data_IF_616193811051
#
_entry.id   IF_616193811051
#
_cell.length_a   1.000
_cell.length_b   1.000
_cell.length_c   1.000
_cell.angle_alpha   90.00
_cell.angle_beta   90.00
_cell.angle_gamma   90.00
#
_symmetry.space_group_name_H-M   'P 1'
#
loop_
_entity.id
_entity.type
_entity.pdbx_description
1 polymer ?
#
# COMPACT_ATOMS: atom_id res chain seq x y z
N UNK A 1 27.51 -24.05 -22.65
CA UNK A 1 26.36 -23.51 -22.37
C UNK A 1 25.90 -22.88 -24.17
N UNK A 2 25.23 -23.72 -25.10
CA UNK A 2 25.14 -23.36 -26.34
C UNK A 2 23.36 -22.22 -26.10
N UNK A 3 23.90 -21.50 -26.11
CA UNK A 3 22.72 -20.55 -26.29
C UNK A 3 21.70 -20.94 -27.50
N UNK A 4 20.52 -21.97 -27.21
CA UNK A 4 19.56 -21.51 -28.08
C UNK A 4 19.34 -20.45 -28.86
N UNK A 5 19.29 -20.52 -30.81
CA UNK A 5 18.55 -19.39 -30.85
C UNK A 5 17.08 -19.35 -30.86
N UNK A 6 16.47 -18.15 -30.16
CA UNK A 6 14.99 -18.13 -29.87
C UNK A 6 14.59 -18.56 -31.74
N UNK A 7 14.01 -19.65 -31.40
CA UNK A 7 12.72 -19.82 -33.06
C UNK A 7 11.67 -18.67 -33.10
N UNK A 8 11.76 -18.41 -33.85
CA UNK A 8 10.35 -17.27 -34.56
C UNK A 8 9.27 -17.05 -34.07
N UNK A 9 8.95 -18.06 -33.61
CA UNK A 9 7.48 -18.36 -32.98
C UNK A 9 8.03 -18.52 -31.47
N UNK A 10 8.58 -18.82 -30.85
CA UNK A 10 8.94 -18.43 -29.46
C UNK A 10 8.96 -16.86 -29.31
N UNK A 11 9.83 -15.99 -30.21
CA UNK A 11 9.83 -14.70 -29.77
C UNK A 11 8.77 -14.07 -30.56
N UNK A 12 7.94 -14.37 -31.40
CA UNK A 12 6.49 -14.31 -31.93
C UNK A 12 5.27 -13.94 -30.47
N UNK A 13 5.53 -15.24 -30.03
CA UNK A 13 4.75 -15.61 -28.31
C UNK A 13 5.51 -14.07 -27.54
N UNK A 14 6.50 -14.40 -27.09
CA UNK A 14 6.66 -13.09 -26.23
C UNK A 14 6.84 -12.22 -27.03
N UNK A 15 6.65 -11.64 -28.04
CA UNK A 15 6.29 -10.15 -28.11
C UNK A 15 4.85 -9.72 -28.44
N UNK A 16 4.01 -10.73 -28.86
CA UNK A 16 2.61 -10.80 -28.75
C UNK A 16 1.79 -11.22 -27.01
N UNK A 17 2.41 -11.06 -25.93
CA UNK A 17 2.60 -11.92 -24.82
C UNK A 17 2.72 -9.71 -24.02
N UNK A 18 4.05 -9.55 -24.26
CA UNK A 18 4.65 -8.29 -24.10
C UNK A 18 3.49 -7.37 -24.47
N UNK A 19 2.93 -7.72 -25.70
CA UNK A 19 2.10 -6.42 -26.57
C UNK A 19 0.69 -6.35 -25.81
N UNK A 20 0.42 -7.36 -25.01
CA UNK A 20 -1.28 -7.97 -24.38
C UNK A 20 -0.76 -7.10 -23.16
N UNK A 21 0.00 -7.62 -22.38
CA UNK A 21 0.24 -6.78 -21.10
C UNK A 21 0.56 -5.39 -21.23
N UNK A 22 1.45 -4.62 -22.17
CA UNK A 22 1.72 -3.57 -22.01
C UNK A 22 0.85 -2.54 -23.07
N UNK A 23 0.12 -3.25 -23.97
CA UNK A 23 -0.74 -2.19 -24.49
C UNK A 23 -1.75 -1.87 -23.90
N UNK A 24 -2.71 -2.28 -22.85
CA UNK A 24 -3.29 -1.50 -21.65
C UNK A 24 -2.67 -0.31 -21.40
N UNK A 25 -1.57 -0.34 -20.72
CA UNK A 25 -0.97 0.13 -20.10
C UNK A 25 -0.05 2.45 -20.82
N UNK A 26 -0.02 1.52 -21.98
CA UNK A 26 0.66 2.25 -22.81
C UNK A 26 -0.68 3.25 -23.31
N UNK A 27 -1.87 2.74 -23.70
CA UNK A 27 -3.05 3.34 -24.23
C UNK A 27 -3.68 4.40 -22.54
N UNK A 28 -3.43 3.79 -21.13
CA UNK A 28 -3.85 4.50 -20.45
C UNK A 28 -2.67 5.76 -20.30
N UNK A 29 -1.82 5.84 -20.26
CA UNK A 29 -0.83 7.00 -20.94
C UNK A 29 -1.40 7.94 -22.14
N UNK A 30 -1.24 7.57 -23.27
CA UNK A 30 -1.83 8.46 -24.28
C UNK A 30 -3.06 9.20 -24.03
N UNK A 31 -4.09 8.52 -23.41
CA UNK A 31 -5.23 8.94 -22.60
C UNK A 31 -5.26 9.76 -22.17
N UNK A 32 -4.20 9.95 -20.99
CA UNK A 32 -3.63 10.80 -19.82
C UNK A 32 -3.75 11.94 -20.49
N UNK A 33 -3.07 12.18 -21.38
CA UNK A 33 -2.65 13.50 -22.48
C UNK A 33 -3.86 13.84 -23.22
N UNK A 34 -5.08 13.42 -22.79
CA UNK A 34 -6.25 13.84 -23.92
C UNK A 34 -6.81 15.18 -22.88
N UNK A 35 -7.34 16.05 -23.87
CA UNK A 35 -8.02 17.11 -23.29
C UNK A 35 -9.48 17.06 -23.24
N UNK A 36 -10.01 16.32 -23.48
CA UNK A 36 -11.60 15.54 -23.53
C UNK A 36 -11.85 15.21 -22.13
N UNK A 37 -12.68 15.64 -21.33
CA UNK A 37 -13.06 14.87 -20.12
C UNK A 37 -13.99 13.42 -20.00
N UNK A 38 -14.60 13.23 -21.79
CA UNK A 38 -14.77 11.76 -22.14
C UNK A 38 -13.55 11.21 -22.71
N UNK A 39 -13.44 9.67 -22.01
CA UNK A 39 -12.04 9.10 -23.43
C UNK A 39 -12.72 8.88 -24.93
N UNK A 40 -14.21 8.74 -24.96
CA UNK A 40 -14.21 8.62 -26.22
C UNK A 40 -14.22 9.59 -27.17
N UNK A 41 -14.01 11.17 -26.41
CA UNK A 41 -13.74 12.17 -27.61
C UNK A 41 -12.15 12.20 -27.53
N UNK A 42 -11.30 12.24 -28.61
CA UNK A 42 -10.43 12.80 -28.75
C UNK A 42 -10.06 14.41 -28.53
N UNK A 43 -9.68 15.32 -27.50
CA UNK A 43 -9.35 16.51 -27.42
C UNK A 43 -8.50 17.14 -27.80
N UNK A 44 -7.37 16.36 -28.07
CA UNK A 44 -5.97 17.11 -28.69
C UNK A 44 -5.25 16.80 -27.27
N UNK A 45 -3.72 16.94 -27.85
CA UNK A 45 -2.78 16.78 -26.57
C UNK A 45 -2.52 18.05 -25.79
N UNK A 46 -2.76 17.29 -24.33
CA UNK A 46 -2.94 18.57 -23.23
C UNK A 46 -2.08 18.01 -21.87
N UNK A 47 -1.73 18.71 -20.70
CA UNK A 47 -1.21 18.51 -19.54
C UNK A 47 -1.92 18.93 -18.42
N UNK A 48 -3.44 19.32 -18.60
CA UNK A 48 -4.11 19.92 -18.42
C UNK A 48 -4.54 19.01 -16.65
N UNK A 49 -3.89 17.55 -17.13
CA UNK A 49 -5.08 16.75 -15.84
C UNK A 49 -3.50 16.53 -14.82
N UNK A 50 -2.23 16.75 -15.42
CA UNK A 50 -1.02 17.30 -14.52
C UNK A 50 -1.01 18.42 -13.65
N UNK A 51 -1.48 19.45 -14.42
CA UNK A 51 -1.74 20.82 -13.86
C UNK A 51 -2.97 20.56 -12.50
N UNK A 52 -3.85 19.89 -12.71
CA UNK A 52 -5.39 20.04 -11.83
C UNK A 52 -4.78 19.03 -10.70
N UNK A 53 -3.73 18.23 -11.21
CA UNK A 53 -3.01 17.57 -9.89
C UNK A 53 -2.67 18.26 -8.74
N UNK A 54 -1.35 18.85 -9.38
CA UNK A 54 -0.45 19.98 -8.87
C UNK A 54 -1.57 20.92 -7.79
N UNK A 55 -2.47 21.40 -8.58
CA UNK A 55 -3.69 22.26 -7.91
C UNK A 55 -4.28 21.54 -6.77
N UNK A 56 -4.28 20.39 -6.89
CA UNK A 56 -5.16 19.94 -5.48
C UNK A 56 -4.61 19.17 -4.65
N UNK A 57 -4.70 20.23 -3.52
CA UNK A 57 -3.83 20.09 -2.72
C UNK A 57 -4.29 18.57 -1.65
N UNK A 58 -5.32 18.17 -1.71
CA UNK A 58 -5.68 17.69 -0.98
C UNK A 58 -5.78 16.06 -1.29
N UNK A 59 -5.49 16.11 -2.46
CA UNK A 59 -5.04 14.87 -3.56
C UNK A 59 -3.43 14.63 -3.16
N UNK A 60 -2.70 15.67 -3.21
CA UNK A 60 -1.17 15.89 -2.74
C UNK A 60 -0.78 15.15 -1.65
N UNK A 61 -1.87 15.86 -1.01
CA UNK A 61 -1.83 14.99 0.86
C UNK A 61 -1.97 14.32 1.48
N UNK A 62 -3.12 13.78 0.79
CA UNK A 62 -3.73 12.04 0.57
C UNK A 62 -2.53 11.05 0.36
N UNK A 63 -2.22 11.40 -1.38
CA UNK A 63 -1.05 10.82 -1.31
C UNK A 63 0.16 10.63 -0.90
N UNK A 64 0.58 11.50 -0.25
CA UNK A 64 1.78 11.56 0.93
C UNK A 64 1.62 10.80 2.15
N UNK A 65 0.45 10.97 2.65
CA UNK A 65 -0.06 9.51 4.08
C UNK A 65 -0.27 8.27 3.38
N UNK A 66 -0.55 8.01 2.65
CA UNK A 66 -0.40 6.91 1.62
C UNK A 66 0.66 6.41 1.37
N UNK A 67 1.71 7.06 1.03
CA UNK A 67 3.36 7.10 0.39
C UNK A 67 3.71 6.52 1.57
N UNK A 68 3.32 7.65 2.77
CA UNK A 68 4.03 7.23 4.63
C UNK A 68 3.48 5.56 5.04
N UNK A 69 2.10 5.44 5.22
CA UNK A 69 1.43 4.51 5.60
C UNK A 69 1.90 3.57 5.07
N UNK A 70 2.55 3.42 3.58
CA UNK A 70 3.07 2.39 2.73
C UNK A 70 4.11 2.18 3.26
N UNK A 71 5.41 2.86 3.38
CA UNK A 71 6.91 2.28 3.98
C UNK A 71 6.65 1.72 4.66
N UNK A 72 5.85 2.44 5.89
CA UNK A 72 5.82 2.17 7.62
C UNK A 72 5.12 0.50 7.31
N UNK A 73 4.12 0.11 6.80
CA UNK A 73 3.64 -1.04 6.47
C UNK A 73 4.47 -2.11 5.77
N UNK A 74 5.46 -1.77 5.24
CA UNK A 74 6.07 -2.06 4.13
C UNK A 74 7.42 -2.98 4.88
N UNK A 75 8.14 -1.93 6.09
CA UNK A 75 9.28 -1.63 6.42
C UNK A 75 9.08 -3.05 8.28
N UNK A 76 7.90 -3.11 8.69
CA UNK A 76 7.13 -3.54 9.92
C UNK A 76 6.84 -5.04 8.93
N UNK A 77 6.44 -5.10 8.06
CA UNK A 77 5.84 -6.30 7.20
C UNK A 77 7.35 -7.62 7.22
N UNK A 78 8.20 -6.00 6.35
CA UNK A 78 9.12 -7.43 6.00
C UNK A 78 9.75 -7.60 7.23
N UNK A 79 10.17 -7.10 7.80
CA UNK A 79 11.05 -7.51 9.30
C UNK A 79 10.20 -8.58 9.95
N UNK A 80 9.08 -8.24 10.56
CA UNK A 80 8.03 -9.20 11.09
C UNK A 80 7.88 -10.63 9.94
N UNK A 81 7.51 -10.72 8.97
CA UNK A 81 7.67 -11.77 7.42
C UNK A 81 8.75 -12.52 7.86
N UNK A 82 10.26 -11.86 7.83
CA UNK A 82 11.22 -12.28 7.55
C UNK A 82 11.77 -13.02 9.29
N UNK A 83 11.17 -12.44 10.19
CA UNK A 83 11.05 -13.64 11.67
C UNK A 83 10.43 -14.77 11.29
N UNK A 84 8.80 -14.59 10.69
CA UNK A 84 8.12 -15.41 10.83
C UNK A 84 8.86 -16.72 9.94
N UNK A 85 9.59 -16.25 8.82
CA UNK A 85 10.21 -17.47 7.90
C UNK A 85 11.27 -17.75 8.52
N UNK A 86 12.10 -17.35 9.58
CA UNK A 86 12.75 -18.14 10.14
C UNK A 86 12.38 -18.83 11.22
N UNK A 87 11.62 -18.39 11.73
CA UNK A 87 10.98 -19.36 12.48
C UNK A 87 10.17 -20.74 12.15
N UNK A 88 9.75 -20.68 11.12
CA UNK A 88 9.22 -21.60 10.39
C UNK A 88 10.39 -22.67 9.74
N UNK A 89 11.32 -21.86 9.15
CA UNK A 89 12.06 -22.95 8.33
C UNK A 89 13.35 -23.53 9.50
N UNK A 90 13.79 -22.79 10.31
CA UNK A 90 14.84 -22.86 11.21
C UNK A 90 14.60 -23.24 12.43
N UNK A 91 13.60 -22.97 13.49
CA UNK A 91 13.54 -23.30 14.66
C UNK A 91 12.53 -24.68 14.81
N UNK A 92 12.66 -25.51 13.69
CA UNK A 92 12.03 -27.17 13.48
C UNK A 92 10.94 -27.10 14.22
N UNK A 93 10.62 -28.30 14.51
CA UNK A 93 9.45 -28.43 15.43
C UNK A 93 9.41 -27.83 16.73
N UNK A 94 8.20 -26.71 16.71
CA UNK A 94 8.27 -26.59 18.03
C UNK A 94 6.38 -26.67 18.63
N UNK A 95 6.24 -26.59 19.94
CA UNK A 95 4.76 -26.41 19.80
C UNK A 95 4.04 -25.45 19.57
N UNK A 96 3.01 -25.66 19.15
CA UNK A 96 2.00 -24.58 18.58
C UNK A 96 2.46 -24.41 17.07
N UNK A 97 3.17 -24.56 15.83
CA UNK A 97 3.78 -24.81 14.81
C UNK A 97 2.55 -24.47 13.91
N UNK A 98 1.85 -25.41 14.21
CA UNK A 98 0.28 -26.06 13.45
C UNK A 98 -0.33 -24.51 13.10
N UNK A 99 -1.00 -23.91 14.53
CA UNK A 99 -1.72 -22.63 13.97
C UNK A 99 -0.92 -21.62 14.15
N UNK A 100 0.54 -21.41 14.58
CA UNK A 100 1.27 -20.20 13.96
C UNK A 100 1.30 -20.29 12.73
N UNK A 101 1.59 -21.53 11.77
CA UNK A 101 1.38 -21.26 10.30
C UNK A 101 0.15 -21.11 9.79
N UNK A 102 -0.61 -21.23 10.25
CA UNK A 102 -2.10 -20.77 9.94
C UNK A 102 -2.43 -20.30 9.76
N UNK A 103 -1.89 -19.18 11.13
CA UNK A 103 -2.00 -17.22 10.93
C UNK A 103 -1.62 -16.72 9.96
N UNK A 104 0.02 -17.37 9.66
CA UNK A 104 0.44 -16.60 8.69
C UNK A 104 -0.02 -16.70 7.36
N UNK A 105 -0.43 -18.09 6.98
CA UNK A 105 -0.78 -18.50 5.97
C UNK A 105 -2.41 -18.17 5.71
N UNK A 106 -3.29 -18.15 6.09
CA UNK A 106 -4.61 -17.56 6.33
C UNK A 106 -4.77 -16.49 5.52
N UNK A 107 -4.09 -15.21 5.73
CA UNK A 107 -4.08 -14.41 4.94
C UNK A 107 -3.89 -13.95 3.50
N UNK A 108 -3.41 -15.35 3.08
CA UNK A 108 -3.07 -15.23 1.50
C UNK A 108 -4.58 -16.58 0.86
N UNK A 109 -4.91 -17.00 1.62
CA UNK A 109 -6.15 -17.75 1.35
C UNK A 109 -7.64 -16.97 0.90
N UNK A 110 -7.48 -16.08 2.19
CA UNK A 110 -8.92 -15.43 2.57
C UNK A 110 -8.67 -14.23 1.18
N UNK A 111 -10.20 -13.94 1.19
CA UNK A 111 -10.67 -12.68 -0.18
C UNK A 111 -9.82 -11.37 0.61
N UNK A 112 -9.19 -10.83 0.34
CA UNK A 112 -8.65 -9.11 0.85
C UNK A 112 -9.78 -8.21 1.37
N UNK A 113 -11.22 -8.17 0.80
CA UNK A 113 -12.90 -7.64 1.55
C UNK A 113 -12.58 -8.20 3.04
N UNK A 114 -12.77 -9.56 2.97
CA UNK A 114 -13.49 -10.39 4.21
C UNK A 114 -11.92 -9.46 5.60
N UNK A 115 -10.50 -9.91 4.95
CA UNK A 115 -9.80 -9.51 5.81
C UNK A 115 -9.86 -7.75 6.10
N UNK A 116 -10.40 -7.12 5.64
CA UNK A 116 -10.15 -5.63 5.46
C UNK A 116 -11.52 -4.94 6.16
N UNK A 117 -12.72 -6.14 6.26
CA UNK A 117 -13.76 -5.65 6.82
C UNK A 117 -13.53 -6.21 8.29
N UNK A 118 -13.11 -7.58 8.49
CA UNK A 118 -12.54 -8.20 9.97
C UNK A 118 -12.11 -7.02 10.56
N UNK A 119 -10.79 -6.70 9.95
CA UNK A 119 -10.46 -5.92 11.05
C UNK A 119 -10.66 -4.79 11.31
N UNK A 120 -11.61 -3.53 10.29
CA UNK A 120 -12.66 -2.50 10.41
C UNK A 120 -13.32 -2.84 11.51
N UNK A 121 -14.52 -4.01 11.17
CA UNK A 121 -14.76 -4.11 12.88
C UNK A 121 -14.09 -4.67 14.28
N UNK A 122 -12.88 -4.98 13.41
CA UNK A 122 -11.97 -5.11 15.38
C UNK A 122 -11.11 -3.81 16.12
N UNK A 123 -10.93 -2.91 14.82
CA UNK A 123 -10.78 -1.66 15.47
C UNK A 123 -11.75 -0.62 15.98
N UNK A 124 -13.06 -0.61 15.57
CA UNK A 124 -14.47 -0.64 15.80
C UNK A 124 -15.12 -0.84 17.32
N UNK A 125 -14.49 -1.99 17.33
CA UNK A 125 -15.08 -3.06 18.64
C UNK A 125 -14.07 -2.82 19.51
N UNK A 126 -12.62 -2.15 19.31
CA UNK A 126 -11.75 -2.17 20.27
C UNK A 126 -11.61 -0.70 20.64
N UNK A 127 -12.74 0.55 20.24
CA UNK A 127 -12.56 1.65 20.27
C UNK A 127 -11.61 2.63 19.16
N UNK A 128 -10.66 1.51 18.85
CA UNK A 128 -9.24 1.76 18.21
C UNK A 128 -10.05 3.04 16.60
N UNK A 129 -9.55 4.39 17.46
CA UNK A 129 -9.43 6.00 16.49
C UNK A 129 -9.17 5.21 14.74
N UNK A 130 -10.01 5.32 14.13
CA UNK A 130 -10.03 5.06 11.97
C UNK A 130 -8.65 6.32 11.75
N UNK A 131 -7.60 5.69 11.06
CA UNK A 131 -6.72 6.43 10.13
C UNK A 131 -6.04 6.35 10.18
N UNK A 132 -4.61 6.65 10.05
CA UNK A 132 -3.36 6.05 9.76
C UNK A 132 -2.59 5.29 10.49
N UNK A 133 -2.80 4.66 11.80
CA UNK A 133 -2.24 3.68 12.16
C UNK A 133 -3.17 2.67 12.29
N UNK A 134 -4.57 2.29 12.12
CA UNK A 134 -5.45 1.71 11.56
C UNK A 134 -5.17 0.85 10.36
N UNK A 135 -4.79 1.21 9.24
CA UNK A 135 -4.55 1.45 7.95
C UNK A 135 -3.19 0.49 8.05
N UNK A 136 -2.20 1.57 8.60
CA UNK A 136 -0.93 0.84 8.19
C UNK A 136 -0.88 -0.68 9.08
N UNK A 137 -1.34 -0.73 10.38
CA UNK A 137 -1.56 -2.52 10.92
C UNK A 137 -2.65 -3.36 9.57
N UNK A 138 -3.14 -2.61 9.51
CA UNK A 138 -4.21 -3.69 7.70
C UNK A 138 -3.23 -4.19 7.25
N UNK A 139 -2.51 -3.45 6.86
CA UNK A 139 -1.83 -3.42 5.49
C UNK A 139 -0.10 -4.25 5.79
N UNK A 140 -0.22 -3.98 6.88
CA UNK A 140 1.28 -4.99 7.67
C UNK A 140 1.07 -6.10 7.81
N UNK A 141 -0.40 -6.67 8.83
CA UNK A 141 -1.21 -7.89 7.98
C UNK A 141 -0.64 -8.50 7.00
N UNK A 142 -1.45 -8.03 6.40
CA UNK A 142 -1.83 -8.54 4.76
C UNK A 142 -0.61 -8.89 4.18
N UNK A 143 0.47 -7.93 4.16
CA UNK A 143 2.10 -7.65 3.55
C UNK A 143 3.12 -8.58 4.02
N UNK A 144 2.72 -9.13 5.42
CA UNK A 144 3.04 -10.15 6.21
C UNK A 144 3.60 -11.70 5.90
N UNK A 145 2.19 -11.63 5.27
CA UNK A 145 1.96 -13.04 5.36
C UNK A 145 2.97 -13.11 4.05
N UNK A 146 2.56 -12.14 2.66
CA UNK A 146 3.35 -12.33 1.13
C UNK A 146 5.04 -12.38 1.46
N UNK A 147 5.67 -11.45 2.38
CA UNK A 147 7.06 -11.43 2.76
C UNK A 147 7.63 -13.09 3.44
N UNK A 148 6.71 -13.20 4.19
CA UNK A 148 6.68 -14.53 5.21
C UNK A 148 6.68 -15.90 4.22
N UNK A 149 5.76 -15.89 2.86
CA UNK A 149 6.31 -16.71 1.84
C UNK A 149 7.42 -16.88 1.08
N UNK A 150 7.78 -15.74 0.87
CA UNK A 150 9.08 -15.20 -0.32
C UNK A 150 10.23 -15.43 0.40
N UNK A 151 10.42 -14.99 1.37
CA UNK A 151 11.56 -15.32 2.24
C UNK A 151 11.75 -16.86 2.92
N UNK A 152 10.60 -17.41 2.94
CA UNK A 152 10.85 -18.96 3.31
C UNK A 152 11.11 -19.69 2.49
N UNK A 153 10.52 -19.47 1.00
CA UNK A 153 10.73 -20.18 -0.27
C UNK A 153 12.16 -20.19 -0.40
N UNK A 154 13.09 -18.86 -0.52
CA UNK A 154 14.58 -18.40 -0.63
C UNK A 154 15.11 -19.48 0.35
N UNK A 155 14.79 -19.32 2.01
CA UNK A 155 15.37 -20.24 3.01
C UNK A 155 15.39 -21.86 2.38
N UNK A 156 14.42 -22.39 2.27
CA UNK A 156 14.01 -23.50 1.64
C UNK A 156 15.19 -23.55 0.38
N UNK A 157 15.45 -23.37 -0.55
CA UNK A 157 15.78 -23.29 -2.17
C UNK A 157 17.70 -23.48 -2.19
N UNK A 158 18.27 -22.73 -0.35
CA UNK A 158 19.67 -22.69 -0.58
C UNK A 158 20.44 -23.73 0.45
N UNK A 159 20.99 -24.30 -0.19
CA UNK A 159 22.37 -25.21 0.66
C UNK A 159 22.84 -25.04 1.66
N UNK A 160 21.99 -25.70 3.07
CA UNK A 160 22.46 -25.37 4.45
C UNK A 160 23.76 -26.07 4.61
N UNK A 161 24.88 -26.95 3.74
CA UNK A 161 26.41 -26.93 4.06
C UNK A 161 27.34 -25.44 3.72
N UNK A 162 26.39 -24.70 3.33
CA UNK A 162 27.22 -23.67 3.52
C UNK A 162 27.50 -22.54 4.47
N UNK A 163 26.49 -23.20 5.68
CA UNK A 163 26.59 -22.32 6.75
C UNK A 163 27.44 -23.16 7.81
N UNK A 164 26.86 -25.19 7.43
CA UNK A 164 27.78 -25.43 8.53
C UNK A 164 29.22 -25.90 7.87
N UNK A 165 29.94 -25.35 6.79
CA UNK A 165 30.77 -24.91 6.45
C UNK A 165 31.70 -23.61 7.36
N UNK A 166 30.83 -22.69 7.47
CA UNK A 166 31.41 -21.84 7.98
C UNK A 166 31.53 -21.75 9.76
N UNK A 167 30.23 -22.35 10.14
CA UNK A 167 30.50 -22.88 11.59
C UNK A 167 31.92 -23.68 12.21
N UNK A 168 31.82 -25.06 11.20
CA UNK A 168 33.28 -25.54 10.67
C UNK A 168 34.57 -25.02 10.80
N UNK A 169 34.73 -23.80 10.32
CA UNK A 169 35.78 -22.94 10.07
C UNK A 169 35.80 -21.94 11.24
N UNK A 170 34.77 -22.02 12.41
CA UNK A 170 35.14 -21.41 13.61
C UNK A 170 33.90 -20.63 13.69
N UNK A 171 33.06 -20.02 12.88
CA UNK A 171 32.00 -18.66 13.11
C UNK A 171 31.10 -19.10 13.40
N UNK A 172 30.88 -18.26 14.82
CA UNK A 172 29.59 -18.33 15.40
C UNK A 172 28.47 -18.23 15.01
N UNK A 173 27.50 -19.11 15.57
CA UNK A 173 25.80 -19.13 14.11
C UNK A 173 25.26 -17.54 14.41
N UNK A 174 25.14 -16.68 15.16
CA UNK A 174 24.87 -15.15 14.69
C UNK A 174 25.85 -14.54 13.98
N UNK A 175 27.48 -14.73 13.63
CA UNK A 175 27.91 -14.60 12.81
C UNK A 175 27.96 -14.90 11.68
N UNK A 176 27.45 -16.29 11.55
CA UNK A 176 27.17 -17.00 10.25
C UNK A 176 25.92 -16.27 9.53
N UNK A 177 24.57 -16.50 10.41
CA UNK A 177 23.71 -15.90 10.32
C UNK A 177 23.89 -14.59 9.37
N UNK A 178 24.82 -13.31 9.73
CA UNK A 178 24.97 -12.37 9.07
C UNK A 178 25.50 -12.18 7.82
N UNK A 179 26.75 -13.05 8.21
CA UNK A 179 27.65 -13.16 6.90
C UNK A 179 27.01 -13.76 5.44
N UNK A 180 26.39 -14.95 6.27
CA UNK A 180 25.75 -16.47 4.96
C UNK A 180 24.92 -16.18 4.97
N UNK A 181 23.88 -16.10 5.71
CA UNK A 181 22.14 -16.23 5.38
C UNK A 181 21.61 -15.10 4.93
N UNK A 182 22.06 -13.90 5.28
CA UNK A 182 21.24 -12.57 5.41
C UNK A 182 21.76 -11.70 3.94
N UNK A 183 22.91 -12.22 3.33
CA UNK A 183 23.28 -11.64 2.49
C UNK A 183 22.36 -12.71 1.37
N UNK A 184 22.38 -13.97 1.02
CA UNK A 184 22.06 -14.83 0.64
C UNK A 184 20.17 -14.84 0.41
N UNK A 185 19.42 -14.84 1.74
CA UNK A 185 18.17 -13.98 1.50
C UNK A 185 17.85 -13.09 1.43
N UNK A 186 18.99 -11.67 1.57
CA UNK A 186 18.61 -10.03 1.19
C UNK A 186 18.03 -9.76 -0.11
N UNK A 187 18.06 -10.51 -1.38
CA UNK A 187 17.04 -10.48 -2.41
C UNK A 187 15.66 -10.81 -2.42
N UNK A 188 15.44 -11.67 -1.53
CA UNK A 188 14.52 -12.21 -1.32
C UNK A 188 13.40 -10.98 -0.18
N UNK A 189 14.16 -10.71 0.60
CA UNK A 189 13.65 -9.44 1.75
C UNK A 189 13.70 -8.19 0.48
N UNK A 190 13.97 -8.11 -0.06
CA UNK A 190 14.14 -6.44 -1.09
C UNK A 190 13.17 -7.28 -1.95
N UNK A 191 12.90 -8.22 -2.61
CA UNK A 191 11.30 -8.73 -3.13
C UNK A 191 10.24 -8.40 -2.35
N UNK A 192 10.51 -8.96 -1.34
CA UNK A 192 9.37 -8.78 -0.19
C UNK A 192 9.05 -7.26 0.36
N UNK A 193 9.65 -6.27 0.43
CA UNK A 193 9.91 -5.14 0.49
C UNK A 193 9.38 -4.31 -0.77
N UNK A 194 9.71 -4.49 -1.74
CA UNK A 194 8.97 -4.27 -2.92
C UNK A 194 6.76 -4.24 -3.15
N UNK A 195 6.73 -5.11 -2.75
CA UNK A 195 5.17 -5.84 -2.33
C UNK A 195 4.34 -4.08 -1.80
N UNK A 196 5.09 -3.19 -1.47
CA UNK A 196 4.99 -1.61 -0.94
C UNK A 196 3.84 -0.90 -2.16
N UNK A 197 4.48 -1.13 -3.74
CA UNK A 197 3.61 -0.80 -4.60
C UNK A 197 2.28 -1.12 -5.14
N UNK A 198 2.01 -2.28 -4.22
CA UNK A 198 0.62 -2.57 -4.20
C UNK A 198 -0.38 -1.99 -3.22
N UNK A 199 0.19 -0.77 -2.40
CA UNK A 199 -0.38 -0.61 -1.27
C UNK A 199 -0.62 0.95 -1.59
N UNK A 200 0.36 1.32 -2.31
CA UNK A 200 0.59 3.24 -2.58
C UNK A 200 -0.73 3.17 -3.79
N UNK A 201 -1.14 2.48 -4.41
CA UNK A 201 -2.02 2.93 -5.69
C UNK A 201 -3.63 3.18 -5.40
N UNK A 202 -3.74 2.13 -4.39
CA UNK A 202 -5.08 1.50 -3.69
C UNK A 202 -5.45 2.93 -2.97
N UNK A 203 -4.71 2.92 -1.86
CA UNK A 203 -4.94 3.98 -0.77
C UNK A 203 -4.54 5.09 -1.08
N UNK A 204 -4.11 5.82 -2.18
CA UNK A 204 -4.27 6.79 -2.28
C UNK A 204 -5.81 7.58 -2.68
N UNK A 205 -6.72 6.97 -3.40
CA UNK A 205 -7.94 6.81 -3.93
C UNK A 205 -8.99 6.93 -2.36
N UNK A 206 -8.68 6.13 -1.69
CA UNK A 206 -9.41 6.06 -0.22
C UNK A 206 -9.18 7.31 0.65
N UNK A 207 -7.87 7.54 0.71
CA UNK A 207 -7.30 8.77 1.22
C UNK A 207 -7.91 9.50 0.67
N UNK A 208 -7.92 10.36 -0.65
CA UNK A 208 -8.26 11.50 -1.59
C UNK A 208 -10.36 11.07 -1.37
N UNK A 209 -11.14 10.24 -0.95
CA UNK A 209 -12.54 10.13 -1.10
C UNK A 209 -12.67 10.64 0.72
N UNK A 210 -11.73 10.32 1.65
CA UNK A 210 -12.35 10.71 2.71
C UNK A 210 -11.68 11.83 3.31
N UNK A 211 -10.79 12.66 2.71
CA UNK A 211 -10.27 13.85 2.48
C UNK A 211 -11.32 14.71 1.95
N UNK A 212 -11.85 14.47 0.77
CA UNK A 212 -12.73 15.21 -0.04
C UNK A 212 -14.37 14.78 0.91
N UNK A 213 -14.79 14.06 1.78
CA UNK A 213 -15.76 14.09 2.45
C UNK A 213 -15.54 14.64 3.67
N UNK A 214 -14.68 14.39 4.31
CA UNK A 214 -14.38 15.75 5.55
C UNK A 214 -14.31 17.11 5.02
N UNK A 215 -13.64 17.64 3.86
CA UNK A 215 -14.05 19.17 3.82
C UNK A 215 -15.48 19.18 3.17
N UNK A 216 -16.43 17.88 2.13
CA UNK A 216 -17.79 18.65 1.82
C UNK A 216 -18.58 18.71 3.39
N UNK A 217 -18.57 17.96 4.27
CA UNK A 217 -19.15 18.02 5.84
C UNK A 217 -18.56 19.17 6.30
N UNK A 218 -17.57 19.46 6.53
CA UNK A 218 -17.30 20.78 7.03
C UNK A 218 -17.63 22.33 6.15
N UNK A 219 -18.39 22.12 4.91
CA UNK A 219 -18.61 22.99 4.50
C UNK A 219 -20.25 23.21 4.25
N UNK A 220 -20.83 21.85 4.52
CA UNK A 220 -22.41 21.98 4.91
C UNK A 220 -22.17 22.56 6.38
N UNK A 221 -21.45 22.12 7.32
CA UNK A 221 -21.62 22.47 8.67
C UNK A 221 -21.95 23.95 8.50
N UNK A 222 -21.08 24.61 7.88
CA UNK A 222 -21.01 26.57 7.63
C UNK A 222 -22.49 27.06 6.75
N UNK A 223 -22.72 26.05 6.14
CA UNK A 223 -24.69 26.40 5.48
C UNK A 223 -25.22 26.35 6.24
N UNK A 224 -25.18 25.52 7.61
CA UNK A 224 -25.89 25.45 8.33
C UNK A 224 -26.38 26.73 9.64
N UNK A 225 -25.25 27.58 9.24
CA UNK A 225 -25.41 28.56 10.30
C UNK A 225 -26.68 29.80 9.54
N UNK A 226 -27.38 29.94 10.20
CA UNK A 226 -28.45 30.82 10.04
C UNK A 226 -27.60 32.54 10.27
N UNK A 227 -27.80 32.99 8.82
CA UNK A 227 -27.06 34.64 8.62
C UNK A 227 -27.61 35.27 10.24
N UNK A 228 -26.79 35.43 11.31
CA UNK A 228 -26.36 36.55 11.80
C UNK A 228 -25.88 37.84 11.10
N UNK A 229 -26.40 37.67 9.53
CA UNK A 229 -26.47 39.43 9.07
C UNK A 229 -26.85 40.07 9.67
N UNK A 230 -25.67 41.14 11.10
CA UNK A 230 -26.48 42.49 11.12
C UNK A 230 -27.22 43.02 10.36
N UNK A 231 -28.44 43.31 10.73
CA UNK A 231 -29.24 44.25 10.69
C UNK A 231 -29.17 45.94 11.06
N UNK A 232 -28.58 46.17 10.37
CA UNK A 232 -28.54 48.21 10.96
C UNK A 232 -29.64 48.57 11.18
N UNK A 233 -30.31 48.88 12.13
CA UNK A 233 -31.97 49.19 11.66
C UNK A 233 -32.78 49.32 12.31
N UNK A 234 -32.60 48.89 13.79
CA UNK A 234 -33.78 48.87 15.21
C UNK A 234 -33.45 49.62 16.26
N UNK A 235 -32.65 49.65 16.54
CA UNK A 235 -31.53 50.17 17.60
C UNK A 235 -32.33 51.58 17.59
N UNK A 236 -32.08 52.37 16.80
CA UNK A 236 -32.19 54.02 16.13
C UNK A 236 -33.04 54.40 16.25
N UNK A 237 -34.56 53.45 15.67
CA UNK A 237 -35.91 54.00 16.07
C UNK A 237 -36.40 54.11 17.33
N UNK A 238 -35.60 53.37 18.38
CA UNK A 238 -36.27 53.77 19.92
C UNK A 238 -35.95 54.84 20.22
N UNK A 239 -34.40 55.18 19.67
CA UNK A 239 -33.61 56.59 21.24
C UNK A 239 -34.60 58.23 19.78
N UNK A 240 -34.98 58.50 18.44
CA UNK A 240 -35.74 59.55 18.07
C UNK A 240 -37.29 59.24 18.31
N UNK A 241 -38.02 58.58 18.85
CA UNK A 241 -39.31 58.72 19.74
C UNK A 241 -39.48 58.92 21.05
N UNK A 242 -38.47 59.23 21.68
CA UNK A 242 -38.04 59.41 23.54
C UNK A 242 -37.95 61.07 23.47
N UNK A 243 -37.81 61.69 22.46
CA UNK A 243 -37.52 63.09 22.33
C UNK A 243 -38.19 63.78 21.54
N UNK A 244 -38.91 65.16 21.98
CA UNK A 244 -40.14 65.98 21.35
C UNK A 244 -41.06 65.17 21.35
#
# INVERSE_FOLDING_TARGET
MTMRRLSSFNLVSIALGLAFLYLPIAILVIYSFNDSRLVSVWGGWSLRWYRALLDDSAMLEAAFVSLRVAVLSATLATALGTLAALALVRAGRFRGRLPFSAMIYAPLVMPEVIIGLSLLLLFVAADFARGFWTTALAHTTLTMSFVAVIVQSRLLDFDRSLEEAAMDLGCPPLRTFFTVTLPLIAPAIAAGWSNLRTVTPRDCIWAGETANSAAGSAAMADRGRPAQRSAPGIADARARARGI
#
